data_IF_475496121414
#
_entry.id   IF_475496121414
#
_cell.length_a   1.000
_cell.length_b   1.000
_cell.length_c   1.000
_cell.angle_alpha   90.00
_cell.angle_beta   90.00
_cell.angle_gamma   90.00
#
_symmetry.space_group_name_H-M   'P 1'
#
loop_
_entity.id
_entity.type
_entity.pdbx_description
1 polymer ?
#
# COMPACT_ATOMS: atom_id res chain seq x y z
N UNK A 1 5.07 18.46 20.03
CA UNK A 1 5.80 17.70 20.05
C UNK A 1 5.03 16.19 19.38
N UNK A 2 3.90 15.92 19.24
CA UNK A 2 3.36 14.47 19.30
C UNK A 2 2.72 14.83 17.43
N UNK A 3 3.13 15.69 16.83
CA UNK A 3 2.85 15.67 15.13
C UNK A 3 4.51 15.24 14.86
N UNK A 4 5.43 15.80 14.66
CA UNK A 4 6.38 14.77 14.17
C UNK A 4 6.27 13.22 14.22
N UNK A 5 6.17 13.30 15.37
CA UNK A 5 6.71 11.28 15.63
C UNK A 5 4.84 10.72 15.05
N UNK A 6 4.06 11.22 14.79
CA UNK A 6 3.02 11.19 13.96
C UNK A 6 3.50 10.80 12.52
N UNK A 7 3.98 12.11 11.89
CA UNK A 7 4.16 12.26 10.53
C UNK A 7 5.68 11.24 10.24
N UNK A 8 6.63 10.87 11.05
CA UNK A 8 7.35 9.83 11.04
C UNK A 8 6.55 8.25 11.23
N UNK A 9 5.60 8.12 12.05
CA UNK A 9 5.05 6.86 11.46
C UNK A 9 4.42 6.97 10.37
N UNK A 10 3.48 7.79 9.97
CA UNK A 10 3.16 7.69 8.43
C UNK A 10 4.17 7.83 7.34
N UNK A 11 5.24 7.86 7.18
CA UNK A 11 6.59 8.03 6.42
C UNK A 11 6.84 6.48 6.49
N UNK A 12 7.21 5.89 7.49
CA UNK A 12 7.68 4.18 7.56
C UNK A 12 6.63 3.16 6.98
N UNK A 13 5.48 3.72 7.81
CA UNK A 13 4.14 2.94 6.85
C UNK A 13 4.59 3.23 5.42
N UNK A 14 4.48 4.60 4.68
CA UNK A 14 4.73 4.39 3.62
C UNK A 14 5.73 3.94 2.84
N UNK A 15 6.65 3.32 3.27
CA UNK A 15 8.11 3.27 2.87
C UNK A 15 7.83 1.56 3.18
N UNK A 16 7.56 1.39 4.17
CA UNK A 16 6.66 -0.62 4.21
C UNK A 16 5.73 -1.24 2.94
N UNK A 17 4.88 -0.15 2.73
CA UNK A 17 3.72 -0.75 1.82
C UNK A 17 4.76 -0.46 0.42
N UNK A 18 5.68 0.46 0.26
CA UNK A 18 6.39 0.78 -1.08
C UNK A 18 7.65 -0.38 -1.19
N UNK A 19 7.95 -1.13 -0.13
CA UNK A 19 9.23 -1.99 -0.03
C UNK A 19 8.27 -3.71 -0.23
N UNK A 20 7.13 -3.64 0.10
CA UNK A 20 6.47 -4.73 0.01
C UNK A 20 6.54 -5.07 -1.47
N UNK A 21 5.53 -3.34 -1.94
CA UNK A 21 5.01 -3.96 -3.45
C UNK A 21 6.28 -3.77 -4.08
N UNK A 22 7.67 -3.30 -4.46
CA UNK A 22 8.94 -3.37 -5.15
C UNK A 22 9.22 -5.09 -4.70
N UNK A 23 9.13 -5.16 -3.75
CA UNK A 23 9.73 -6.90 -3.37
C UNK A 23 8.69 -8.15 -3.74
N UNK A 24 7.24 -8.18 -3.95
CA UNK A 24 6.67 -8.39 -4.74
C UNK A 24 6.89 -8.74 -6.02
N UNK A 25 7.20 -7.46 -6.84
CA UNK A 25 7.55 -7.41 -7.99
C UNK A 25 8.75 -7.95 -8.61
N UNK A 26 9.81 -7.65 -7.85
CA UNK A 26 10.55 -8.39 -7.74
C UNK A 26 10.64 -10.34 -7.95
N UNK A 27 9.51 -10.25 -6.94
CA UNK A 27 9.99 -11.73 -6.60
C UNK A 27 8.94 -12.10 -8.03
N UNK A 28 7.67 -11.60 -8.53
CA UNK A 28 7.12 -11.95 -9.90
C UNK A 28 8.26 -12.11 -10.97
N UNK A 29 8.91 -11.36 -10.96
CA UNK A 29 9.86 -11.76 -12.28
C UNK A 29 10.93 -12.65 -11.84
N UNK A 30 11.54 -12.70 -11.27
CA UNK A 30 12.34 -13.57 -10.86
C UNK A 30 12.30 -15.41 -10.55
N UNK A 31 10.67 -15.11 -10.50
CA UNK A 31 10.14 -16.59 -10.32
C UNK A 31 9.52 -17.16 -11.60
N UNK A 32 9.28 -15.81 -12.28
CA UNK A 32 8.63 -15.72 -14.09
C UNK A 32 6.96 -16.53 -13.62
N UNK A 33 6.36 -16.08 -12.57
CA UNK A 33 5.14 -16.34 -11.77
C UNK A 33 4.06 -15.41 -10.87
N UNK A 34 3.27 -15.66 -10.98
CA UNK A 34 2.37 -14.44 -10.22
C UNK A 34 2.89 -14.28 -8.96
N UNK A 35 2.64 -12.91 -7.99
CA UNK A 35 3.47 -12.82 -6.79
C UNK A 35 2.17 -12.00 -6.49
N UNK A 36 1.26 -11.91 -4.79
CA UNK A 36 0.20 -11.50 -4.47
C UNK A 36 0.78 -10.84 -3.19
N UNK A 37 0.18 -9.31 -3.29
CA UNK A 37 0.36 -8.58 -2.23
C UNK A 37 -1.16 -8.76 -1.29
N UNK A 38 -0.78 -9.84 -0.29
CA UNK A 38 -2.99 -9.68 0.45
C UNK A 38 -2.86 -9.22 1.75
N UNK A 39 -4.17 -8.53 2.02
CA UNK A 39 -4.35 -8.18 3.00
C UNK A 39 -5.44 -8.69 3.68
N UNK A 40 -5.46 -9.51 4.91
CA UNK A 40 -6.46 -9.87 5.53
C UNK A 40 -7.65 -9.04 5.84
N UNK A 41 -8.65 -9.28 5.34
CA UNK A 41 -10.07 -7.71 5.29
C UNK A 41 -10.39 -6.75 4.97
N UNK A 42 -9.39 -6.25 4.07
CA UNK A 42 -8.88 -5.24 3.70
C UNK A 42 -8.10 -4.13 4.52
N UNK A 43 -7.84 -4.69 5.72
CA UNK A 43 -7.48 -4.12 7.01
C UNK A 43 -6.22 -4.21 6.23
N UNK A 44 -5.03 -2.91 5.74
CA UNK A 44 -3.80 -2.54 5.42
C UNK A 44 -3.14 -2.62 6.79
N UNK A 45 -4.13 -1.75 7.92
CA UNK A 45 -3.15 -1.61 8.89
C UNK A 45 -2.98 -2.92 9.97
N UNK A 46 -3.97 -3.33 9.32
CA UNK A 46 -3.84 -4.87 10.39
C UNK A 46 -2.53 -5.90 9.90
N UNK A 47 -1.94 -5.64 9.10
CA UNK A 47 -1.04 -6.27 8.03
C UNK A 47 -0.80 -7.22 7.00
N UNK A 48 0.13 -7.37 5.72
CA UNK A 48 -0.25 -7.74 4.96
C UNK A 48 1.06 -9.54 4.48
N UNK A 49 0.97 -9.72 3.29
CA UNK A 49 2.28 -10.90 3.24
C UNK A 49 2.16 -11.04 1.86
N UNK A 50 3.32 -11.03 1.42
CA UNK A 50 4.02 -11.04 -0.23
C UNK A 50 4.03 -12.80 -0.38
N UNK A 51 3.25 -12.92 -1.28
CA UNK A 51 2.65 -14.65 -1.45
C UNK A 51 2.91 -15.13 -2.92
N UNK A 52 3.89 -16.00 -3.00
CA UNK A 52 3.70 -16.98 -4.48
C UNK A 52 3.07 -18.18 -4.34
N UNK A 53 1.73 -17.95 -4.89
CA UNK A 53 0.86 -19.05 -4.78
C UNK A 53 0.68 -19.43 -3.15
N UNK A 54 1.01 -20.29 -2.31
CA UNK A 54 0.47 -20.81 -0.82
C UNK A 54 1.63 -20.65 -0.03
N UNK A 55 2.59 -20.19 -0.34
CA UNK A 55 4.19 -19.79 0.00
C UNK A 55 4.42 -18.17 0.16
N UNK A 56 4.30 -17.93 1.63
CA UNK A 56 4.64 -16.80 2.18
C UNK A 56 6.49 -16.21 2.08
N UNK A 57 6.59 -15.48 0.96
CA UNK A 57 7.73 -14.53 0.93
C UNK A 57 8.55 -13.88 1.88
N UNK A 58 7.50 -12.83 2.45
CA UNK A 58 7.19 -11.71 3.18
C UNK A 58 5.92 -11.57 4.01
N UNK A 59 6.20 -11.22 4.94
CA UNK A 59 4.96 -10.55 6.12
C UNK A 59 5.28 -9.60 6.83
N UNK A 60 4.66 -8.62 6.86
CA UNK A 60 4.37 -7.42 7.74
C UNK A 60 3.15 -7.70 8.73
N UNK A 61 3.94 -7.67 9.53
CA UNK A 61 2.85 -7.00 11.00
C UNK A 61 1.84 -6.02 11.05
N UNK A 62 0.83 -5.96 12.28
CA UNK A 62 -0.29 -5.35 12.24
C UNK A 62 0.69 -3.71 12.49
N UNK A 63 0.77 -2.30 11.82
CA UNK A 63 0.99 -1.23 12.06
C UNK A 63 0.15 -0.44 13.02
N UNK A 64 0.67 -0.01 14.24
CA UNK A 64 0.43 0.88 14.93
C UNK A 64 -0.24 2.50 15.04
N UNK A 65 -1.43 2.83 15.03
CA UNK A 65 -1.29 4.34 15.33
C UNK A 65 -0.98 4.76 14.01
N UNK A 66 -1.37 4.11 12.38
CA UNK A 66 -1.90 4.51 11.44
C UNK A 66 -3.16 3.38 10.88
N UNK A 67 -4.17 4.51 9.74
CA UNK A 67 -4.67 3.79 9.08
C UNK A 67 -4.62 3.67 7.50
N UNK A 68 -4.66 2.87 6.61
CA UNK A 68 -4.14 2.37 5.69
C UNK A 68 -5.61 2.23 4.55
N UNK A 69 -6.09 3.05 4.08
CA UNK A 69 -7.12 2.92 2.71
C UNK A 69 -6.75 2.56 1.43
N UNK A 70 -6.60 1.45 1.27
CA UNK A 70 -6.61 0.47 -0.13
C UNK A 70 -7.81 0.91 -1.23
N UNK A 71 -7.43 1.24 -2.18
CA UNK A 71 -8.50 1.21 -3.00
C UNK A 71 -8.07 1.06 -4.13
N UNK A 72 -9.13 0.97 -5.53
CA UNK A 72 -9.18 1.42 -6.76
C UNK A 72 -9.14 2.68 -6.97
N UNK A 73 -8.27 3.64 -8.31
CA UNK A 73 -7.98 5.01 -8.44
C UNK A 73 -9.27 5.21 -9.11
N UNK A 74 -9.71 4.22 -9.39
CA UNK A 74 -11.20 4.78 -10.66
C UNK A 74 -12.75 3.94 -10.36
N UNK A 75 -12.70 2.93 -9.40
CA UNK A 75 -13.75 2.52 -8.96
C UNK A 75 -14.20 2.95 -7.59
N UNK A 76 -13.12 3.27 -7.00
CA UNK A 76 -13.25 3.90 -5.59
C UNK A 76 -13.60 2.32 -4.23
N UNK A 77 -13.23 1.25 -4.78
CA UNK A 77 -13.57 0.13 -4.57
C UNK A 77 -12.29 -0.40 -3.79
N UNK A 78 -12.30 -0.74 -2.55
CA UNK A 78 -11.35 -1.84 -2.00
C UNK A 78 -11.03 -2.50 -2.18
N UNK A 79 -9.43 -2.57 -2.12
CA UNK A 79 -8.53 -4.08 -2.30
C UNK A 79 -7.82 -4.64 -1.35
N UNK A 80 -8.24 -5.57 -1.73
CA UNK A 80 -7.43 -6.83 -0.69
C UNK A 80 -6.21 -7.68 -1.44
N UNK A 81 -6.01 -7.19 -2.34
CA UNK A 81 -4.67 -8.47 -2.91
C UNK A 81 -4.04 -6.98 -4.08
N UNK A 82 -2.95 -7.23 -4.52
CA UNK A 82 -2.14 -6.53 -5.38
C UNK A 82 -1.30 -7.85 -5.96
N UNK A 83 -1.75 -7.70 -7.53
CA UNK A 83 -1.22 -9.25 -7.93
C UNK A 83 -0.26 -8.36 -9.34
N UNK A 84 1.09 -8.90 -8.87
CA UNK A 84 1.88 -8.86 -10.31
C UNK A 84 2.39 -10.37 -10.59
N UNK A 85 2.46 -10.19 -12.11
CA UNK A 85 2.45 -11.30 -12.87
C UNK A 85 4.12 -11.50 -13.64
N UNK A 86 4.31 -12.41 -13.90
CA UNK A 86 5.93 -12.78 -14.02
C UNK A 86 6.40 -11.39 -15.08
N UNK A 87 6.48 -11.15 -15.91
CA UNK A 87 6.50 -9.73 -16.58
C UNK A 87 6.49 -8.66 -15.43
N UNK A 88 6.28 -8.58 -14.06
CA UNK A 88 6.25 -7.14 -13.14
C UNK A 88 5.61 -6.28 -13.44
N UNK A 89 4.29 -6.50 -14.66
CA UNK A 89 3.50 -6.04 -14.27
C UNK A 89 1.97 -6.26 -13.38
N UNK A 90 0.86 -5.63 -13.30
CA UNK A 90 -0.35 -5.85 -12.61
C UNK A 90 -1.07 -6.54 -13.40
N UNK A 91 -1.94 -7.68 -12.78
CA UNK A 91 -2.77 -7.95 -13.22
C UNK A 91 -3.89 -7.11 -13.56
N UNK A 92 -4.61 -7.23 -14.77
CA UNK A 92 -5.79 -6.48 -14.61
C UNK A 92 -7.08 -6.84 -13.59
N UNK A 93 -7.01 -7.25 -12.93
CA UNK A 93 -7.81 -8.11 -11.35
C UNK A 93 -7.37 -6.72 -10.36
N UNK A 94 -5.78 -6.67 -9.98
CA UNK A 94 -5.42 -5.28 -9.18
C UNK A 94 -6.40 -4.00 -9.43
N UNK A 95 -6.39 -4.15 -10.78
CA UNK A 95 -7.19 -2.44 -11.60
C UNK A 95 -5.59 -1.04 -11.10
N UNK A 96 -5.69 -0.46 -11.10
CA UNK A 96 -5.19 1.02 -10.41
C UNK A 96 -4.93 1.24 -8.64
N UNK A 97 -4.66 0.04 -7.81
CA UNK A 97 -4.04 0.49 -6.86
C UNK A 97 -3.78 1.85 -6.29
N UNK A 98 -4.20 2.48 -5.06
CA UNK A 98 -3.79 3.64 -4.38
C UNK A 98 -3.69 2.99 -2.92
N UNK A 99 -2.65 3.11 -1.97
CA UNK A 99 -2.87 3.18 -0.74
C UNK A 99 -2.63 4.27 -0.17
N UNK A 100 -3.46 5.00 0.50
CA UNK A 100 -3.62 6.02 1.55
C UNK A 100 -3.38 6.00 2.65
N UNK A 101 -2.32 6.81 3.35
CA UNK A 101 -1.88 6.54 4.91
C UNK A 101 -1.71 7.48 5.39
N UNK A 102 -2.26 7.34 6.66
CA UNK A 102 -3.08 8.57 7.63
C UNK A 102 -2.70 8.17 8.86
N UNK A 103 -2.35 9.29 10.13
CA UNK A 103 -2.06 8.65 11.57
C UNK A 103 -4.33 8.03 11.88
N UNK A 104 -3.77 7.02 12.51
CA UNK A 104 -5.37 6.67 13.37
C UNK A 104 -5.57 7.50 14.43
N UNK A 105 -4.94 8.49 14.78
CA UNK A 105 -5.22 9.33 16.16
C UNK A 105 -6.47 10.57 15.55
N UNK A 106 -7.59 10.38 16.42
CA UNK A 106 -8.45 11.52 16.26
C UNK A 106 -8.35 13.10 16.19
N UNK A 107 -8.43 14.39 15.36
CA UNK A 107 -8.08 15.60 15.81
C UNK A 107 -6.15 16.19 15.53
N UNK A 108 -5.56 14.92 14.73
CA UNK A 108 -4.16 15.27 14.26
C UNK A 108 -4.27 16.08 12.66
N UNK A 109 -3.78 17.04 12.55
CA UNK A 109 -3.51 17.52 11.00
C UNK A 109 -2.37 17.28 10.96
N UNK A 110 -1.95 15.48 10.76
CA UNK A 110 -0.81 15.01 9.72
C UNK A 110 -0.90 14.51 8.50
N UNK A 111 -0.01 15.22 7.91
CA UNK A 111 0.22 15.28 6.69
C UNK A 111 -0.18 13.17 5.59
N UNK A 112 -1.16 13.37 5.55
CA UNK A 112 -1.52 12.05 4.74
C UNK A 112 -0.77 11.78 3.76
N UNK A 113 -0.11 10.52 3.18
CA UNK A 113 0.65 9.91 2.30
C UNK A 113 0.21 8.73 1.17
N UNK A 114 0.30 8.78 0.35
CA UNK A 114 0.20 7.93 -0.68
C UNK A 114 1.13 6.99 -1.51
N UNK A 115 0.65 5.93 -1.87
CA UNK A 115 1.37 5.05 -2.59
C UNK A 115 0.41 4.74 -3.74
N UNK A 116 0.85 5.34 -4.70
CA UNK A 116 0.11 4.83 -6.19
C UNK A 116 0.62 4.01 -7.04
N UNK A 117 -0.26 3.15 -7.62
CA UNK A 117 0.65 1.61 -8.78
C UNK A 117 -0.20 2.38 -10.02
N UNK A 118 0.73 2.58 -10.99
CA UNK A 118 0.40 2.56 -12.56
C UNK A 118 0.25 1.16 -12.98
N UNK A 119 -0.45 1.26 -14.07
CA UNK A 119 -0.44 -0.56 -14.97
C UNK A 119 1.03 -0.66 -15.01
N UNK A 120 2.19 -0.42 -15.19
CA UNK A 120 3.10 -1.01 -15.48
C UNK A 120 3.62 -1.34 -13.95
N UNK A 121 2.80 -1.95 -13.06
CA UNK A 121 3.40 -2.11 -12.06
C UNK A 121 4.32 -0.96 -10.98
N UNK A 122 4.79 -0.06 -11.64
CA UNK A 122 5.71 0.86 -10.73
C UNK A 122 4.77 1.56 -9.91
N UNK A 123 5.24 1.25 -8.24
CA UNK A 123 4.88 2.11 -7.33
C UNK A 123 5.26 3.51 -6.89
N UNK A 124 4.29 4.35 -6.70
CA UNK A 124 5.13 6.59 -6.58
C UNK A 124 4.62 7.13 -5.47
N UNK A 125 5.15 7.23 -4.75
CA UNK A 125 4.80 7.91 -3.56
C UNK A 125 4.07 9.68 -3.89
N UNK A 126 2.80 9.67 -3.22
CA UNK A 126 2.70 11.03 -3.43
C UNK A 126 2.46 11.69 -1.95
N UNK A 127 2.59 12.75 -1.50
CA UNK A 127 2.83 13.62 -0.76
C UNK A 127 0.69 14.14 -0.52
N UNK A 128 0.21 14.22 0.21
CA UNK A 128 -1.10 15.31 0.30
C UNK A 128 -1.12 16.54 0.45
N UNK A 129 -1.21 17.19 -0.46
CA UNK A 129 -0.53 18.90 -0.33
C UNK A 129 -2.01 19.67 -0.53
N UNK A 130 -3.00 19.16 -0.33
CA UNK A 130 -4.22 19.98 0.28
C UNK A 130 -4.92 20.16 1.51
N UNK A 131 -4.25 18.73 2.72
CA UNK A 131 -4.68 18.82 4.07
C UNK A 131 -5.86 18.16 4.36
N UNK A 132 -6.53 17.57 2.99
CA UNK A 132 -7.83 16.59 3.00
C UNK A 132 -7.24 15.15 3.12
N UNK A 133 -7.12 14.52 4.13
CA UNK A 133 -7.04 12.97 4.34
C UNK A 133 -8.20 12.48 3.58
N UNK A 134 -9.50 12.55 3.37
CA UNK A 134 -10.64 12.25 2.66
C UNK A 134 -10.40 12.16 1.62
N UNK A 135 -9.60 12.79 0.44
CA UNK A 135 -9.62 12.84 -0.83
C UNK A 135 -8.51 12.36 -1.48
N UNK A 136 -7.94 11.89 -0.62
CA UNK A 136 -6.91 10.67 -0.62
C UNK A 136 -5.32 12.19 -1.24
N UNK A 137 -3.83 11.89 -1.78
CA UNK A 137 -3.10 12.86 -2.25
C UNK A 137 -3.38 13.33 -3.35
N UNK A 138 -3.95 14.53 -3.24
CA UNK A 138 -4.36 15.55 -4.39
C UNK A 138 -3.17 16.40 -4.27
#
# INVERSE_FOLDING_TARGET
MGNLVRDQRVKTAVGDVYAALVFARSEAIKRNATVNVVSPASDWAGGWEVRAGVTVLNRQDALGGINIDAKDQITDAAITTVSYLGDGRLSTASGRPTFNLKSSESGATTTARCVRLDLSGRPNVKVDTNNNPADGCQ
#
